data_IF_689656267304
#
_entry.id   IF_689656267304
#
_cell.length_a   1.000
_cell.length_b   1.000
_cell.length_c   1.000
_cell.angle_alpha   90.00
_cell.angle_beta   90.00
_cell.angle_gamma   90.00
#
_symmetry.space_group_name_H-M   'P 1'
#
loop_
_entity.id
_entity.type
_entity.pdbx_description
1 polymer ?
#
# COMPACT_ATOMS: atom_id res chain seq x y z
N UNK A 1 9.04 -38.28 15.33
CA UNK A 1 7.84 -37.65 14.41
C UNK A 1 7.91 -36.52 13.96
N UNK A 2 8.74 -36.42 12.66
CA UNK A 2 9.70 -35.29 12.12
C UNK A 2 8.73 -34.89 10.74
N UNK A 3 8.11 -34.09 10.61
CA UNK A 3 7.56 -33.62 9.62
C UNK A 3 8.32 -33.11 8.59
N UNK A 4 8.37 -33.76 7.50
CA UNK A 4 8.82 -33.66 6.24
C UNK A 4 7.88 -32.47 5.52
N UNK A 5 8.66 -31.32 5.05
CA UNK A 5 7.72 -30.38 3.98
C UNK A 5 8.32 -30.61 3.07
N UNK A 6 7.58 -31.32 2.03
CA UNK A 6 7.25 -31.34 0.73
C UNK A 6 6.71 -30.77 0.29
N UNK A 7 7.24 -29.48 -0.10
CA UNK A 7 6.21 -28.12 -0.61
C UNK A 7 7.55 -27.29 -1.01
N UNK A 8 8.46 -27.55 -2.12
CA UNK A 8 9.09 -26.35 -2.60
C UNK A 8 8.04 -24.95 -2.79
N UNK A 9 7.44 -24.21 -2.47
CA UNK A 9 6.88 -23.26 -3.29
C UNK A 9 7.81 -22.89 -4.30
N UNK A 10 7.43 -23.75 -5.40
CA UNK A 10 7.86 -22.87 -6.74
C UNK A 10 7.23 -21.14 -6.89
N UNK A 11 8.64 -20.84 -6.87
CA UNK A 11 8.84 -19.32 -7.45
C UNK A 11 8.30 -19.38 -8.92
N UNK A 12 7.21 -18.88 -9.07
CA UNK A 12 6.99 -18.70 -10.50
C UNK A 12 6.99 -17.97 -11.07
N UNK A 13 8.54 -18.33 -11.72
CA UNK A 13 9.25 -16.67 -12.33
C UNK A 13 8.49 -16.09 -13.16
N UNK A 14 8.41 -15.41 -13.11
CA UNK A 14 7.41 -14.05 -13.50
C UNK A 14 7.93 -14.13 -14.94
N UNK A 15 7.71 -14.46 -16.13
CA UNK A 15 8.44 -13.61 -17.13
C UNK A 15 8.43 -11.86 -17.42
N UNK A 16 9.69 -11.31 -17.31
CA UNK A 16 9.86 -10.38 -17.88
C UNK A 16 8.82 -9.95 -18.24
N UNK A 17 8.11 -8.97 -18.01
CA UNK A 17 7.13 -8.59 -19.30
C UNK A 17 7.50 -7.93 -20.73
N UNK A 18 7.31 -8.91 -21.25
CA UNK A 18 8.60 -8.54 -22.82
C UNK A 18 7.60 -6.75 -23.34
N UNK A 19 8.48 -5.67 -23.06
CA UNK A 19 8.15 -4.18 -23.10
C UNK A 19 6.83 -3.73 -24.31
N UNK A 20 6.49 -4.61 -25.27
CA UNK A 20 5.70 -4.28 -26.00
C UNK A 20 4.25 -4.56 -24.97
N UNK A 21 3.70 -3.55 -23.92
CA UNK A 21 2.03 -3.63 -23.54
C UNK A 21 1.56 -4.09 -25.41
N UNK A 22 1.23 -5.25 -25.59
CA UNK A 22 0.51 -5.81 -26.48
C UNK A 22 -0.62 -4.93 -27.24
N UNK A 23 -0.31 -3.74 -28.27
CA UNK A 23 -1.82 -3.32 -28.43
C UNK A 23 -3.00 -4.37 -28.80
N UNK A 24 -3.08 -5.64 -29.00
CA UNK A 24 -3.79 -6.52 -28.75
C UNK A 24 -5.06 -6.45 -27.49
N UNK A 25 -3.66 -6.17 -26.50
CA UNK A 25 -4.48 -6.46 -25.10
C UNK A 25 -5.32 -5.09 -24.43
N UNK A 26 -4.72 -4.00 -25.29
CA UNK A 26 -5.12 -2.36 -25.42
C UNK A 26 -6.32 -2.25 -26.20
N UNK A 27 -6.54 -3.09 -27.32
CA UNK A 27 -7.57 -3.04 -27.99
C UNK A 27 -8.92 -4.14 -28.02
N UNK A 28 -9.02 -5.05 -27.32
CA UNK A 28 -9.23 -6.67 -27.44
C UNK A 28 -10.53 -6.12 -26.61
N UNK A 29 -11.14 -7.50 -26.58
CA UNK A 29 -11.93 -7.15 -25.25
C UNK A 29 -11.83 -8.34 -23.73
N UNK A 30 -10.37 -8.79 -23.93
CA UNK A 30 -9.49 -8.84 -22.47
C UNK A 30 -9.62 -7.45 -22.38
N UNK A 31 -9.34 -6.65 -22.53
CA UNK A 31 -8.16 -4.91 -22.12
C UNK A 31 -9.90 -4.51 -21.78
N UNK A 32 -11.02 -4.48 -22.27
CA UNK A 32 -12.58 -4.04 -21.82
C UNK A 32 -12.88 -4.54 -20.56
N UNK A 33 -12.53 -6.14 -20.48
CA UNK A 33 -13.35 -7.08 -19.46
C UNK A 33 -12.38 -6.39 -18.13
N UNK A 34 -10.96 -6.11 -18.38
CA UNK A 34 -9.65 -5.74 -17.66
C UNK A 34 -10.49 -4.37 -16.63
N UNK A 35 -10.32 -3.52 -17.98
CA UNK A 35 -11.13 -1.66 -17.43
C UNK A 35 -12.53 -2.42 -16.38
N UNK A 36 -13.24 -2.72 -16.93
CA UNK A 36 -14.51 -3.08 -16.50
C UNK A 36 -14.06 -3.59 -14.88
N UNK A 37 -13.38 -4.53 -15.02
CA UNK A 37 -13.38 -5.38 -13.57
C UNK A 37 -12.41 -4.39 -12.53
N UNK A 38 -11.92 -3.55 -13.29
CA UNK A 38 -10.98 -2.23 -12.40
C UNK A 38 -11.73 -1.06 -12.06
N UNK A 39 -12.81 -0.67 -12.77
CA UNK A 39 -13.95 0.03 -12.58
C UNK A 39 -14.82 -0.35 -11.37
N UNK A 40 -15.44 -1.41 -11.33
CA UNK A 40 -16.00 -2.16 -10.27
C UNK A 40 -15.29 -2.42 -9.21
N UNK A 41 -13.91 -2.41 -9.22
CA UNK A 41 -13.02 -2.49 -7.39
C UNK A 41 -12.86 -1.26 -7.26
N UNK A 42 -13.13 -0.28 -8.11
CA UNK A 42 -12.92 1.19 -7.75
C UNK A 42 -14.30 1.55 -7.39
N UNK A 43 -15.24 1.12 -7.87
CA UNK A 43 -16.58 1.67 -7.37
C UNK A 43 -16.89 1.13 -6.17
N UNK A 44 -16.26 0.10 -5.76
CA UNK A 44 -16.68 -1.02 -4.50
C UNK A 44 -15.96 -0.31 -3.46
N UNK A 45 -15.27 0.85 -3.07
CA UNK A 45 -13.97 1.24 -1.89
C UNK A 45 -14.87 1.82 -0.88
N UNK A 46 -14.58 1.38 -0.03
CA UNK A 46 -14.78 1.88 1.38
C UNK A 46 -14.19 2.36 2.75
N UNK A 47 -14.87 3.56 3.36
CA UNK A 47 -15.64 4.14 3.68
C UNK A 47 -15.98 5.60 2.41
N UNK A 48 -14.82 5.75 2.48
CA UNK A 48 -14.70 7.10 1.29
C UNK A 48 -14.31 6.62 -0.07
N UNK A 49 -15.35 7.75 -1.18
CA UNK A 49 -15.05 7.46 -2.91
C UNK A 49 -14.04 8.34 -2.96
N UNK A 50 -13.01 7.99 -4.09
CA UNK A 50 -12.29 8.94 -4.74
C UNK A 50 -12.25 10.43 -5.28
N UNK A 51 -11.77 11.37 -4.44
CA UNK A 51 -12.22 12.60 -4.90
C UNK A 51 -11.44 13.17 -6.34
N UNK A 52 -10.09 12.50 -6.81
CA UNK A 52 -9.04 12.68 -6.77
C UNK A 52 -8.18 11.68 -7.08
N UNK A 53 -6.87 11.83 -7.97
CA UNK A 53 -6.16 11.04 -8.29
C UNK A 53 -4.86 11.25 -8.02
N UNK A 54 -3.71 11.05 -7.66
CA UNK A 54 -3.54 9.19 -6.95
C UNK A 54 -4.49 9.10 -6.17
N UNK A 55 -4.88 7.61 -5.88
CA UNK A 55 -5.66 7.78 -4.83
C UNK A 55 -5.06 6.30 -3.90
N UNK A 56 -5.06 6.59 -2.44
CA UNK A 56 -4.54 5.17 -1.89
C UNK A 56 -5.31 4.66 -0.89
N UNK A 57 -5.16 3.03 -1.08
CA UNK A 57 -6.00 2.53 0.08
C UNK A 57 -5.23 1.50 0.51
N UNK A 58 -5.62 1.42 2.03
CA UNK A 58 -4.37 1.14 3.13
C UNK A 58 -4.95 -0.27 3.96
N UNK A 59 -4.41 -1.12 3.48
CA UNK A 59 -5.80 -2.60 4.22
C UNK A 59 -7.32 -2.59 3.72
N UNK A 60 -7.47 -2.73 2.55
CA UNK A 60 -8.75 -2.15 1.96
C UNK A 60 -9.36 -1.01 2.74
N UNK A 61 -9.22 -0.48 3.60
CA UNK A 61 -9.88 1.09 3.64
C UNK A 61 -9.61 2.40 3.02
N UNK A 62 -10.97 3.38 2.57
CA UNK A 62 -10.36 4.66 2.26
C UNK A 62 -10.82 5.61 3.26
N UNK A 63 -10.10 6.29 3.46
CA UNK A 63 -10.16 7.55 4.24
C UNK A 63 -9.91 9.25 3.18
N UNK A 64 -10.38 10.03 3.06
CA UNK A 64 -10.46 11.24 2.40
C UNK A 64 -9.24 11.95 2.68
N UNK A 65 -9.43 11.93 4.10
CA UNK A 65 -8.68 12.62 5.25
C UNK A 65 -6.97 12.22 4.96
N UNK A 66 -7.07 11.00 4.87
CA UNK A 66 -5.68 10.50 4.44
C UNK A 66 -4.53 10.92 3.11
N UNK A 67 -5.28 11.18 2.13
CA UNK A 67 -4.80 11.40 0.88
C UNK A 67 -3.96 12.24 0.66
N UNK A 68 -4.26 13.24 1.53
CA UNK A 68 -3.00 13.95 1.57
C UNK A 68 -1.91 13.72 1.98
N UNK A 69 -1.67 12.67 2.81
CA UNK A 69 -0.44 11.74 3.15
C UNK A 69 0.36 11.05 2.37
N UNK A 70 0.05 11.30 0.88
CA UNK A 70 0.57 10.78 0.34
C UNK A 70 2.19 10.60 -0.25
N UNK A 71 2.65 11.70 -0.03
CA UNK A 71 3.94 11.86 0.58
C UNK A 71 4.88 11.36 1.78
N UNK A 72 4.24 11.21 2.97
CA UNK A 72 4.44 10.24 3.73
C UNK A 72 4.35 8.81 3.65
N UNK A 73 3.95 8.17 2.23
CA UNK A 73 3.39 6.72 2.32
C UNK A 73 4.41 5.98 2.95
N UNK A 74 5.95 6.14 2.47
CA UNK A 74 7.07 5.49 3.26
C UNK A 74 7.13 5.22 4.31
N UNK A 75 6.63 6.15 4.84
CA UNK A 75 7.02 6.22 6.87
C UNK A 75 5.97 5.54 7.20
N UNK A 76 4.53 5.44 7.30
CA UNK A 76 3.56 5.21 7.04
C UNK A 76 3.64 3.38 6.87
N UNK A 77 4.30 3.33 5.90
CA UNK A 77 4.41 1.66 5.39
C UNK A 77 5.21 1.35 7.17
N UNK A 78 6.32 1.75 7.28
CA UNK A 78 7.18 1.29 8.51
C UNK A 78 5.98 1.79 9.59
N UNK A 79 5.38 2.23 9.81
CA UNK A 79 4.77 2.10 10.85
C UNK A 79 3.76 1.01 11.29
N UNK A 80 3.55 0.58 9.80
CA UNK A 80 2.66 -0.40 9.83
C UNK A 80 3.44 -2.13 9.60
N UNK A 81 4.34 -1.71 9.10
CA UNK A 81 5.04 -3.03 9.10
C UNK A 81 5.20 -3.80 10.57
N UNK A 82 4.62 -4.77 10.64
CA UNK A 82 4.75 -5.89 11.84
C UNK A 82 5.55 -7.08 11.75
N UNK A 83 6.46 -7.27 10.80
CA UNK A 83 7.62 -7.88 10.42
C UNK A 83 9.03 -7.86 11.29
N UNK A 84 9.50 -9.31 11.09
CA UNK A 84 10.90 -8.98 12.52
C UNK A 84 11.95 -8.59 11.50
N UNK A 85 12.17 -8.87 10.72
CA UNK A 85 13.28 -8.26 9.79
C UNK A 85 12.89 -6.95 9.78
N UNK A 86 14.52 -6.44 9.99
CA UNK A 86 14.71 -4.78 9.92
C UNK A 86 14.51 -4.21 8.46
N UNK A 87 14.21 -3.26 8.54
CA UNK A 87 14.05 -2.57 7.29
C UNK A 87 14.88 -1.54 7.11
N UNK A 88 15.89 -1.42 6.73
CA UNK A 88 17.35 0.04 7.01
C UNK A 88 16.66 1.37 6.74
N UNK A 89 15.67 1.54 5.85
CA UNK A 89 14.48 2.78 5.95
C UNK A 89 14.52 3.12 6.52
N UNK A 90 13.36 1.98 7.43
CA UNK A 90 12.29 2.67 8.31
C UNK A 90 13.04 3.07 9.53
N UNK A 91 14.58 2.22 10.10
CA UNK A 91 15.40 2.96 11.08
C UNK A 91 16.16 3.97 10.92
N UNK A 92 16.43 4.10 9.51
CA UNK A 92 17.10 5.66 9.52
C UNK A 92 16.21 6.71 9.52
N UNK A 93 14.90 6.38 8.90
CA UNK A 93 14.06 7.56 9.35
C UNK A 93 13.16 7.83 10.55
N UNK A 94 13.50 6.82 11.41
CA UNK A 94 13.42 6.93 12.76
C UNK A 94 14.57 7.91 13.69
N UNK A 95 15.98 7.23 13.39
CA UNK A 95 17.04 8.13 13.94
C UNK A 95 17.00 9.68 13.63
N UNK A 96 16.18 9.82 12.56
CA UNK A 96 16.12 11.28 11.93
C UNK A 96 14.90 11.89 12.52
N UNK A 97 13.64 11.27 12.76
CA UNK A 97 12.70 11.95 13.60
C UNK A 97 13.13 12.09 14.79
N UNK A 98 14.56 11.48 15.56
CA UNK A 98 14.65 11.50 17.28
C UNK A 98 15.36 12.76 16.79
N UNK A 99 15.99 12.97 16.42
CA UNK A 99 17.05 14.59 15.65
C UNK A 99 16.10 16.07 15.49
N UNK A 100 14.68 15.78 14.94
CA UNK A 100 14.48 16.92 13.91
C UNK A 100 13.37 17.31 14.67
N UNK A 101 13.02 18.57 15.44
CA UNK A 101 11.74 18.82 16.28
C UNK A 101 10.94 19.32 15.18
N UNK A 102 10.72 18.97 13.70
CA UNK A 102 9.18 19.26 12.84
C UNK A 102 8.71 18.18 12.76
N UNK A 103 9.67 16.88 12.88
CA UNK A 103 9.25 15.32 12.48
C UNK A 103 8.41 15.07 13.88
N UNK A 104 8.50 14.80 15.14
CA UNK A 104 7.90 14.76 16.43
C UNK A 104 6.67 15.38 15.88
N UNK A 105 6.14 16.61 15.54
CA UNK A 105 4.88 17.04 14.96
C UNK A 105 3.95 16.14 13.86
N UNK A 106 4.83 15.61 13.16
CA UNK A 106 4.13 14.59 12.05
C UNK A 106 3.78 13.42 13.43
N UNK A 107 4.54 13.09 14.26
CA UNK A 107 4.52 11.87 14.89
C UNK A 107 3.00 12.40 15.87
N UNK A 108 2.99 13.36 16.18
CA UNK A 108 2.12 13.91 17.14
C UNK A 108 0.41 13.80 16.31
N UNK A 109 0.73 13.85 15.00
CA UNK A 109 -0.62 14.32 14.01
C UNK A 109 -1.22 12.51 13.61
N UNK A 110 0.00 12.11 13.28
CA UNK A 110 -0.34 10.12 12.77
C UNK A 110 -0.65 9.60 14.38
N UNK A 111 -0.07 9.84 15.17
CA UNK A 111 -0.75 9.42 16.69
C UNK A 111 -2.13 10.03 16.58
N UNK A 112 -2.59 11.03 16.57
CA UNK A 112 -4.17 11.69 16.44
C UNK A 112 -5.46 11.11 16.09
N UNK A 113 -4.34 10.54 15.00
CA UNK A 113 -4.90 10.03 13.76
C UNK A 113 -5.54 8.44 14.17
N UNK A 114 -4.65 8.07 14.81
CA UNK A 114 -4.65 6.61 15.18
C UNK A 114 -5.26 6.11 16.62
N UNK A 115 -5.69 7.11 17.10
CA UNK A 115 -6.38 7.29 18.10
C UNK A 115 -7.78 7.16 17.90
N UNK A 116 -8.08 8.09 16.97
CA UNK A 116 -9.51 7.99 16.48
C UNK A 116 -10.21 6.93 15.56
N UNK A 117 -9.11 6.07 15.29
CA UNK A 117 -9.41 4.56 14.66
C UNK A 117 -9.85 3.83 15.86
N UNK A 118 -9.42 4.22 16.55
CA UNK A 118 -9.82 2.95 18.01
C UNK A 118 -10.65 3.57 18.42
N UNK A 119 -11.95 4.39 18.41
CA UNK A 119 -13.02 4.92 19.04
C UNK A 119 -14.00 4.87 18.18
N UNK A 120 -13.76 4.09 17.12
CA UNK A 120 -14.78 3.46 16.11
C UNK A 120 -14.95 1.76 15.62
#
# INVERSE_FOLDING_TARGET
MSISVSGAVRERERPVLQKSVDRSCMVSQLGDKLQQEAAEKTADVWPDQHMFVPWIIVNGVSLNSKQAMIDNLPYLLCDWYTGDEEIPFCSSEVAKRRSNGALKKIDSLINRCNARERSV
#
